data_IF_575750147476
#
_entry.id   IF_575750147476
#
_cell.length_a   1.000
_cell.length_b   1.000
_cell.length_c   1.000
_cell.angle_alpha   90.00
_cell.angle_beta   90.00
_cell.angle_gamma   90.00
#
_symmetry.space_group_name_H-M   'P 1'
#
loop_
_entity.id
_entity.type
_entity.pdbx_description
1 polymer ?
#
# COMPACT_ATOMS: atom_id res chain seq x y z
N UNK A 1 -4.16 15.38 -3.55
CA UNK A 1 -3.52 15.78 -3.45
C UNK A 1 -3.04 14.12 -3.53
N UNK A 2 -2.05 13.78 -3.83
CA UNK A 2 -1.48 12.79 -4.22
C UNK A 2 0.02 12.37 -3.33
N UNK A 3 -0.56 11.47 -2.23
CA UNK A 3 0.84 11.17 -1.40
C UNK A 3 2.12 10.61 -2.21
N UNK A 4 2.94 10.91 -1.05
CA UNK A 4 4.80 10.15 -1.59
C UNK A 4 4.84 8.37 -0.90
N UNK A 5 5.45 7.76 -1.24
CA UNK A 5 5.11 6.21 -0.50
C UNK A 5 5.47 5.17 -1.23
N UNK A 6 6.66 5.41 -2.13
CA UNK A 6 7.27 4.55 -3.16
C UNK A 6 8.00 3.08 -2.78
N UNK A 7 7.29 2.15 -3.10
CA UNK A 7 7.69 1.12 -2.59
C UNK A 7 6.84 0.26 -1.74
N UNK A 8 5.41 1.55 -1.01
CA UNK A 8 4.91 0.92 -0.36
C UNK A 8 3.33 0.64 -0.63
N UNK A 9 2.81 -0.51 -0.33
CA UNK A 9 0.85 -0.19 -0.49
C UNK A 9 -0.09 -0.52 0.40
N UNK A 10 -0.89 -0.14 0.49
CA UNK A 10 -1.83 -0.27 1.16
C UNK A 10 -3.18 -1.45 1.01
N UNK A 11 -2.73 -2.41 2.10
CA UNK A 11 -3.92 -3.23 1.95
C UNK A 11 -5.30 -3.31 2.93
N UNK A 12 -6.60 -3.19 2.53
CA UNK A 12 -7.85 -3.11 3.68
C UNK A 12 -7.51 -4.39 4.59
N UNK A 13 -7.84 -4.35 5.36
CA UNK A 13 -7.92 -5.65 6.18
C UNK A 13 -9.24 -6.14 6.34
N UNK A 14 -10.43 -5.09 5.96
CA UNK A 14 -11.90 -6.08 5.58
C UNK A 14 -11.68 -6.66 4.24
N UNK A 15 -11.67 -6.22 3.56
CA UNK A 15 -11.90 -7.37 2.11
C UNK A 15 -10.45 -7.17 1.05
N UNK A 16 -9.38 -7.14 1.34
CA UNK A 16 -7.69 -7.75 1.12
C UNK A 16 -7.42 -6.63 -0.39
N UNK A 17 -8.57 -5.59 -0.88
CA UNK A 17 -8.08 -4.18 -1.67
C UNK A 17 -6.79 -3.91 -1.32
N UNK A 18 -5.83 -4.28 -1.96
CA UNK A 18 -4.67 -3.54 -2.32
C UNK A 18 -4.54 -2.43 -3.08
N UNK A 19 -4.36 -1.14 -2.68
CA UNK A 19 -3.75 -0.10 -3.61
C UNK A 19 -2.16 0.72 -2.96
N UNK A 20 -1.76 1.61 -3.98
CA UNK A 20 -0.85 2.27 -3.86
C UNK A 20 -0.89 2.66 -2.86
N UNK A 21 0.35 3.35 -1.38
CA UNK A 21 0.11 4.06 -0.64
C UNK A 21 0.23 5.32 -0.86
N UNK A 22 0.86 5.92 -2.03
CA UNK A 22 0.42 6.88 -2.42
C UNK A 22 -0.71 7.61 -2.88
N UNK A 23 -1.45 6.76 -3.68
CA UNK A 23 -2.95 7.02 -4.15
C UNK A 23 -4.15 7.10 -2.52
N UNK A 24 -3.47 6.80 -1.51
CA UNK A 24 -4.52 6.73 -0.25
C UNK A 24 -3.85 8.42 0.28
N UNK A 25 -2.97 8.93 -0.44
CA UNK A 25 -2.55 10.57 0.39
C UNK A 25 -1.44 9.91 1.39
N UNK A 26 -0.99 8.73 1.17
CA UNK A 26 0.00 8.79 2.26
C UNK A 26 1.33 9.24 2.11
N UNK A 27 1.83 9.81 2.72
CA UNK A 27 3.27 10.81 2.64
C UNK A 27 4.22 9.66 3.82
N UNK A 28 5.30 8.69 3.39
CA UNK A 28 6.21 8.33 3.87
C UNK A 28 7.47 8.68 3.51
N UNK A 29 8.25 9.15 4.48
CA UNK A 29 9.68 9.40 3.81
C UNK A 29 10.47 9.31 5.11
N UNK A 30 11.30 8.73 4.92
CA UNK A 30 12.27 7.84 5.84
C UNK A 30 11.71 7.04 7.06
N UNK A 31 10.79 6.85 7.49
CA UNK A 31 9.82 6.28 8.50
C UNK A 31 10.05 4.85 8.56
N UNK A 32 11.16 4.58 10.07
CA UNK A 32 11.07 3.14 10.87
C UNK A 32 10.43 2.96 11.73
N UNK A 33 9.03 2.92 11.22
CA UNK A 33 7.67 2.97 12.38
C UNK A 33 7.10 1.47 12.02
N UNK A 34 7.32 0.67 13.17
CA UNK A 34 7.18 -0.95 13.33
C UNK A 34 5.17 -0.75 13.32
N UNK A 35 4.46 0.17 13.19
CA UNK A 35 3.22 -0.20 13.38
C UNK A 35 2.90 0.21 11.90
N UNK A 36 2.34 -0.96 11.07
CA UNK A 36 2.08 -1.04 9.69
C UNK A 36 0.63 -0.92 9.88
N UNK A 37 -0.33 0.06 10.20
CA UNK A 37 -1.69 0.39 9.70
C UNK A 37 -1.72 1.81 9.45
N UNK A 38 -2.71 2.61 8.89
CA UNK A 38 -3.22 4.02 8.35
C UNK A 38 -5.20 3.35 8.40
N UNK A 39 -5.72 4.68 8.36
CA UNK A 39 -7.01 4.73 8.45
C UNK A 39 -6.83 5.43 6.79
N UNK A 40 -7.96 4.69 6.21
CA UNK A 40 -8.10 5.20 4.72
C UNK A 40 -9.52 4.69 4.23
N UNK A 41 -9.90 5.56 3.38
CA UNK A 41 -11.27 5.02 2.27
C UNK A 41 -11.01 4.19 1.69
N UNK A 42 -11.74 2.70 1.65
CA UNK A 42 -11.89 1.61 0.96
C UNK A 42 -12.68 1.71 0.04
N UNK A 43 -12.65 1.88 -1.40
CA UNK A 43 -13.96 2.70 -2.30
C UNK A 43 -14.11 0.88 -2.50
N UNK A 44 -14.03 -0.23 -2.25
CA UNK A 44 -14.70 -1.59 -1.86
C UNK A 44 -15.69 -1.91 -1.18
N UNK A 45 -15.47 -1.36 0.08
CA UNK A 45 -16.08 -1.38 1.35
C UNK A 45 -17.04 -0.30 1.29
N UNK A 46 -16.98 1.29 0.63
CA UNK A 46 -17.49 2.29 0.51
C UNK A 46 -17.60 3.09 1.87
N UNK A 47 -16.65 3.25 2.92
CA UNK A 47 -16.26 3.29 4.55
C UNK A 47 -14.90 4.14 4.86
N UNK A 48 -14.33 4.20 5.81
CA UNK A 48 -13.16 4.22 6.64
C UNK A 48 -12.56 2.59 6.87
N UNK A 49 -11.51 2.13 6.45
CA UNK A 49 -11.16 1.45 6.92
C UNK A 49 -9.86 0.92 7.56
N UNK A 50 -9.31 0.38 8.68
CA UNK A 50 -7.61 -0.03 8.87
C UNK A 50 -7.35 -0.44 7.36
N UNK A 51 -6.50 0.13 6.74
CA UNK A 51 -5.36 -0.28 5.66
C UNK A 51 -3.93 -1.18 6.40
N UNK A 52 -3.41 -1.93 6.01
CA UNK A 52 -2.59 -2.67 6.59
C UNK A 52 -1.24 -2.17 5.43
N UNK A 53 -0.35 -1.23 6.05
CA UNK A 53 0.54 -0.43 5.16
C UNK A 53 2.07 -1.41 5.02
N UNK A 54 2.03 -2.05 3.95
CA UNK A 54 3.32 -3.09 3.74
C UNK A 54 3.84 -2.27 2.33
N UNK A 55 5.49 -3.07 2.32
CA UNK A 55 6.24 -2.99 1.86
C UNK A 55 5.60 -3.55 0.25
N UNK A 56 5.70 -2.77 -0.80
CA UNK A 56 5.69 -3.82 -2.24
C UNK A 56 6.38 -5.00 -1.91
N UNK A 57 6.17 -5.85 -2.61
CA UNK A 57 7.11 -7.15 -2.85
C UNK A 57 8.06 -6.93 -3.38
N UNK A 58 9.07 -6.75 -3.98
CA UNK A 58 10.12 -6.66 -4.97
C UNK A 58 9.38 -6.81 -6.22
N UNK A 59 9.37 -6.09 -6.79
CA UNK A 59 8.77 -6.46 -8.65
C UNK A 59 9.75 -7.78 -8.94
N UNK A 60 9.27 -8.82 -9.15
CA UNK A 60 10.17 -9.92 -9.39
C UNK A 60 10.47 -9.34 -10.58
N UNK A 61 11.92 -9.83 -10.76
CA UNK A 61 12.70 -8.80 -11.83
C UNK A 61 12.26 -10.29 -13.01
N UNK A 62 12.12 -9.42 -14.10
CA UNK A 62 11.64 -10.15 -14.82
C UNK A 62 12.18 -11.10 -15.63
N UNK A 63 11.39 -12.40 -15.48
CA UNK A 63 11.98 -13.82 -15.43
C UNK A 63 12.27 -13.89 -16.80
N UNK A 64 13.78 -13.88 -17.01
CA UNK A 64 14.36 -14.72 -18.18
C UNK A 64 13.46 -15.20 -18.64
N UNK A 65 12.68 -15.09 -20.15
CA UNK A 65 12.29 -16.08 -20.44
C UNK A 65 12.71 -16.98 -21.14
N UNK A 66 13.73 -17.70 -20.70
CA UNK A 66 14.53 -18.78 -21.43
C UNK A 66 13.89 -19.30 -22.32
N UNK A 67 14.54 -19.01 -23.61
CA UNK A 67 14.09 -19.72 -24.52
C UNK A 67 14.91 -20.82 -25.16
#
# INVERSE_FOLDING_TARGET
MNGYAPGWQARCTKCGLIRDAAEIGLVRIGAWSWKNYTLGGCPRCGRLRFLAVERKPPEAAPRAQSS
#
